data_IF_188714089545
#
_entry.id   IF_188714089545
#
_cell.length_a   1.000
_cell.length_b   1.000
_cell.length_c   1.000
_cell.angle_alpha   90.00
_cell.angle_beta   90.00
_cell.angle_gamma   90.00
#
_symmetry.space_group_name_H-M   'P 1'
#
loop_
_entity.id
_entity.type
_entity.pdbx_description
1 polymer ?
#
# COMPACT_ATOMS: atom_id res chain seq x y z
N UNK A 1 -25.21 -2.17 13.51
CA UNK A 1 -24.17 -2.26 12.64
C UNK A 1 -22.93 -1.42 13.50
N UNK A 2 -21.93 -2.14 12.96
CA UNK A 2 -20.48 -2.14 13.56
C UNK A 2 -20.05 -0.23 13.07
N UNK A 3 -18.84 0.38 13.58
CA UNK A 3 -18.48 1.64 12.77
C UNK A 3 -17.08 1.04 11.66
N UNK A 4 -16.83 -0.14 11.95
CA UNK A 4 -16.41 -1.21 11.08
C UNK A 4 -16.81 -1.49 9.55
N UNK A 5 -18.23 -2.10 9.69
CA UNK A 5 -18.56 -1.93 8.64
C UNK A 5 -19.26 -1.05 7.79
N UNK A 6 -19.39 0.12 8.34
CA UNK A 6 -19.80 1.61 7.50
C UNK A 6 -18.89 2.02 6.76
N UNK A 7 -16.99 1.66 7.69
CA UNK A 7 -15.81 2.91 6.99
C UNK A 7 -15.90 1.45 6.05
N UNK A 8 -15.40 0.17 6.20
CA UNK A 8 -15.64 -0.56 5.08
C UNK A 8 -16.08 -0.67 3.77
N UNK A 9 -17.81 -0.59 3.81
CA UNK A 9 -18.94 0.33 2.50
C UNK A 9 -18.23 1.21 2.16
N UNK A 10 -17.50 1.85 2.69
CA UNK A 10 -17.05 3.11 1.61
C UNK A 10 -15.81 2.81 1.37
N UNK A 11 -15.17 2.19 1.78
CA UNK A 11 -13.38 1.57 1.04
C UNK A 11 -13.57 0.80 0.26
N UNK A 12 -14.54 -0.07 -0.16
CA UNK A 12 -14.95 -1.18 -0.82
C UNK A 12 -14.87 -0.38 -2.17
N UNK A 13 -15.15 0.27 -2.98
CA UNK A 13 -15.56 0.90 -4.09
C UNK A 13 -14.01 1.86 -4.45
N UNK A 14 -13.47 1.86 -3.31
CA UNK A 14 -12.03 2.60 -3.33
C UNK A 14 -10.79 1.63 -3.59
N UNK A 15 -10.72 0.47 -2.95
CA UNK A 15 -9.88 -0.83 -2.69
C UNK A 15 -10.35 -1.52 -4.39
N UNK A 16 -11.66 -1.25 -5.35
CA UNK A 16 -11.53 -2.28 -6.10
C UNK A 16 -11.21 -1.14 -7.11
N UNK A 17 -11.17 -0.07 -7.00
CA UNK A 17 -10.60 0.91 -8.49
C UNK A 17 -9.83 1.01 -8.17
N UNK A 18 -8.32 1.02 -7.28
CA UNK A 18 -6.96 0.81 -6.79
C UNK A 18 -6.57 -0.95 -7.36
N UNK A 19 -7.20 -1.96 -6.62
CA UNK A 19 -7.11 -3.12 -7.56
C UNK A 19 -6.76 -3.31 -9.21
N UNK A 20 -7.58 -2.74 -9.57
CA UNK A 20 -7.94 -2.57 -11.28
C UNK A 20 -6.81 -1.90 -11.68
N UNK A 21 -6.20 -0.77 -10.96
CA UNK A 21 -5.71 0.22 -11.43
C UNK A 21 -3.88 -0.76 -11.57
N UNK A 22 -3.89 -1.35 -10.10
CA UNK A 22 -2.71 -2.40 -10.26
C UNK A 22 -2.37 -3.49 -11.04
N UNK A 23 -3.18 -3.99 -11.43
CA UNK A 23 -3.79 -5.03 -12.31
C UNK A 23 -2.95 -4.48 -13.26
N UNK A 24 -3.68 -3.60 -13.87
CA UNK A 24 -3.69 -2.48 -15.18
C UNK A 24 -2.02 -2.01 -15.49
N UNK A 25 -1.62 -1.51 -14.34
CA UNK A 25 -0.21 -1.12 -14.28
C UNK A 25 0.75 -2.52 -14.28
N UNK A 26 0.41 -3.60 -13.69
CA UNK A 26 1.46 -4.51 -13.68
C UNK A 26 1.04 -5.64 -14.69
N UNK A 27 0.40 -5.60 -15.66
CA UNK A 27 0.11 -6.14 -16.83
C UNK A 27 0.94 -5.39 -18.32
N UNK A 28 0.49 -3.88 -18.10
CA UNK A 28 1.01 -3.55 -18.88
C UNK A 28 2.90 -3.30 -18.71
N UNK A 29 3.06 -3.18 -17.39
CA UNK A 29 4.50 -3.47 -16.92
C UNK A 29 5.11 -5.00 -17.58
N UNK A 30 4.61 -6.04 -17.40
CA UNK A 30 5.05 -6.99 -18.07
C UNK A 30 5.15 -7.27 -19.48
N UNK A 31 4.29 -6.98 -20.22
CA UNK A 31 4.36 -6.32 -21.87
C UNK A 31 5.56 -5.38 -22.29
N UNK A 32 5.75 -4.30 -21.44
CA UNK A 32 6.81 -3.54 -21.60
C UNK A 32 7.99 -4.22 -21.56
N UNK A 33 8.01 -5.34 -20.61
CA UNK A 33 9.61 -5.46 -20.07
C UNK A 33 9.69 -7.16 -20.77
N UNK A 34 8.94 -7.95 -21.24
CA UNK A 34 8.80 -8.57 -22.80
C UNK A 34 8.83 -8.04 -24.01
N UNK A 35 8.44 -6.73 -24.53
CA UNK A 35 8.88 -6.16 -25.43
C UNK A 35 10.28 -5.82 -24.97
N UNK A 36 10.80 -5.48 -24.50
CA UNK A 36 12.13 -4.60 -24.22
C UNK A 36 13.11 -6.06 -23.74
N UNK A 37 13.24 -7.23 -23.59
CA UNK A 37 13.96 -8.39 -24.21
C UNK A 37 13.70 -8.82 -25.41
N UNK A 38 12.66 -8.83 -26.08
CA UNK A 38 12.50 -9.18 -27.30
C UNK A 38 13.04 -8.60 -28.23
N UNK A 39 12.62 -7.49 -28.31
CA UNK A 39 13.67 -5.88 -29.41
C UNK A 39 15.00 -5.90 -29.00
N UNK A 40 15.78 -6.18 -27.94
CA UNK A 40 16.99 -6.31 -27.08
C UNK A 40 17.87 -7.50 -27.75
N UNK A 41 17.29 -8.77 -28.00
CA UNK A 41 17.74 -9.94 -28.35
C UNK A 41 17.25 -10.68 -29.10
N UNK A 42 16.18 -10.30 -29.73
CA UNK A 42 15.65 -11.06 -31.36
C UNK A 42 16.00 -9.80 -32.38
N UNK A 43 15.42 -8.73 -31.98
CA UNK A 43 15.50 -7.59 -33.51
C UNK A 43 16.80 -7.19 -33.39
N UNK A 44 17.64 -7.22 -32.35
CA UNK A 44 18.62 -6.26 -32.01
C UNK A 44 18.74 -4.72 -31.96
N UNK A 45 17.47 -4.16 -31.32
CA UNK A 45 16.45 -2.83 -32.03
C UNK A 45 16.03 -2.66 -30.05
N UNK A 46 16.70 -1.94 -29.57
CA UNK A 46 16.87 -2.14 -27.78
C UNK A 46 15.83 -0.63 -28.28
N UNK A 47 14.60 -1.00 -27.34
CA UNK A 47 13.74 -0.05 -26.75
C UNK A 47 14.14 1.14 -25.46
N UNK A 48 15.03 2.16 -25.87
CA UNK A 48 15.47 3.06 -25.16
C UNK A 48 14.45 3.54 -23.76
N UNK A 49 13.17 3.52 -23.89
CA UNK A 49 12.13 3.86 -23.00
C UNK A 49 11.64 3.03 -22.27
N UNK A 50 12.05 1.84 -22.47
CA UNK A 50 11.25 0.43 -21.88
C UNK A 50 11.85 0.79 -20.75
N UNK A 51 13.20 0.59 -20.32
CA UNK A 51 13.29 0.92 -18.97
C UNK A 51 12.86 1.64 -18.01
N UNK A 52 12.85 2.64 -18.42
CA UNK A 52 12.00 4.27 -17.82
C UNK A 52 10.48 3.59 -17.23
N UNK A 53 9.96 3.25 -18.53
CA UNK A 53 8.66 3.41 -18.20
C UNK A 53 8.63 2.01 -17.38
N UNK A 54 8.78 0.89 -17.31
CA UNK A 54 8.66 -0.11 -16.15
C UNK A 54 9.24 0.41 -15.15
N UNK A 55 10.33 0.79 -14.56
CA UNK A 55 10.39 1.15 -13.64
C UNK A 55 9.15 2.38 -12.61
N UNK A 56 8.87 3.20 -13.48
CA UNK A 56 8.03 3.96 -13.05
C UNK A 56 6.62 3.39 -12.68
N UNK A 57 6.18 2.22 -13.69
CA UNK A 57 5.10 1.56 -13.61
C UNK A 57 5.37 0.52 -12.16
N UNK A 58 6.45 0.33 -11.78
CA UNK A 58 6.83 -0.65 -10.66
C UNK A 58 6.48 -0.12 -9.31
N UNK A 59 7.60 1.53 -9.36
CA UNK A 59 7.15 2.53 -8.16
C UNK A 59 5.07 2.76 -8.48
N UNK A 60 4.30 2.91 -9.08
CA UNK A 60 2.95 2.48 -8.50
C UNK A 60 2.60 1.03 -7.86
N UNK A 61 3.04 0.17 -8.62
CA UNK A 61 2.62 -1.21 -8.20
C UNK A 61 2.83 -1.37 -7.12
N UNK A 62 4.04 -0.72 -6.50
CA UNK A 62 4.66 -1.24 -5.20
C UNK A 62 3.85 -0.95 -4.30
N UNK A 63 3.22 0.46 -4.46
CA UNK A 63 2.84 1.82 -3.54
C UNK A 63 1.40 1.56 -2.59
N UNK A 64 0.53 1.45 -4.40
CA UNK A 64 -0.68 1.18 -4.29
C UNK A 64 -0.82 -0.50 -4.04
N UNK A 65 0.10 -1.73 -4.43
CA UNK A 65 -0.18 -2.79 -4.07
C UNK A 65 0.27 -3.16 -2.44
N UNK A 66 1.41 -1.91 -1.69
CA UNK A 66 1.47 -2.12 -0.52
C UNK A 66 0.19 -2.36 0.34
N UNK A 67 -0.19 -0.87 0.26
CA UNK A 67 -1.89 -0.58 0.34
C UNK A 67 -2.49 -1.33 0.51
N UNK A 68 -2.94 -2.21 -0.78
CA UNK A 68 -3.82 -3.57 -0.41
C UNK A 68 -3.29 -4.53 0.06
N UNK A 69 -2.53 -4.89 0.38
CA UNK A 69 -1.80 -5.64 1.56
C UNK A 69 -1.79 -5.69 2.69
N UNK A 70 -1.68 -4.42 2.91
CA UNK A 70 -2.00 -3.69 4.64
C UNK A 70 -3.27 -4.19 4.94
N UNK A 71 -4.53 -3.90 3.99
CA UNK A 71 -5.66 -4.33 4.62
C UNK A 71 -6.00 -5.94 4.60
N UNK A 72 -5.23 -6.85 3.81
CA UNK A 72 -5.25 -8.05 3.60
C UNK A 72 -5.06 -8.89 4.74
N UNK A 73 -4.30 -8.16 5.71
CA UNK A 73 -3.79 -8.44 6.92
C UNK A 73 -2.05 -9.12 6.87
N UNK A 74 -0.98 -8.24 6.52
CA UNK A 74 0.72 -9.20 6.64
C UNK A 74 1.03 -9.02 8.28
N UNK A 75 0.35 -8.29 9.22
CA UNK A 75 0.97 -8.71 10.30
C UNK A 75 1.19 -9.85 10.92
N UNK A 76 0.86 -10.77 10.47
CA UNK A 76 1.24 -12.65 10.91
C UNK A 76 2.45 -12.49 11.29
N UNK A 77 2.95 -11.82 11.13
CA UNK A 77 4.87 -11.32 12.04
C UNK A 77 4.31 -11.53 13.91
N UNK A 78 3.42 -10.46 13.92
CA UNK A 78 3.05 -10.11 15.39
C UNK A 78 2.23 -11.18 15.97
N UNK A 79 1.58 -11.64 14.99
CA UNK A 79 0.65 -12.53 15.80
C UNK A 79 1.10 -13.47 16.23
N UNK A 80 2.49 -14.74 15.41
CA UNK A 80 3.11 -15.51 16.04
C UNK A 80 3.75 -15.53 17.44
N UNK A 81 4.47 -14.24 17.66
CA UNK A 81 4.46 -13.63 18.97
C UNK A 81 3.61 -13.62 19.99
N UNK A 82 2.14 -12.89 20.04
CA UNK A 82 1.42 -12.76 20.09
C UNK A 82 0.66 -13.93 20.82
N UNK A 83 0.64 -14.43 19.79
CA UNK A 83 -0.06 -15.80 20.04
C UNK A 83 0.41 -16.61 21.61
N UNK A 84 1.24 -16.51 22.42
CA UNK A 84 1.35 -17.16 23.78
C UNK A 84 1.07 -15.75 24.67
N UNK A 85 0.83 -14.74 24.57
CA UNK A 85 0.00 -13.73 25.48
C UNK A 85 -1.53 -13.84 25.67
N UNK A 86 -2.27 -13.31 26.50
CA UNK A 86 -3.31 -13.34 26.96
C UNK A 86 -4.26 -12.21 26.05
N UNK A 87 -5.39 -12.71 25.14
CA UNK A 87 -6.10 -12.23 24.04
C UNK A 87 -5.76 -10.59 24.15
N UNK A 88 -6.45 -9.92 25.55
CA UNK A 88 -6.31 -8.24 25.80
C UNK A 88 -4.86 -7.94 24.94
N UNK A 89 -3.83 -8.36 25.97
CA UNK A 89 -2.06 -7.73 25.15
C UNK A 89 -1.88 -8.01 23.59
N UNK A 90 -2.90 -9.40 23.19
CA UNK A 90 -2.19 -9.39 21.63
C UNK A 90 -3.27 -8.06 20.73
N UNK A 91 -4.66 -7.50 21.51
CA UNK A 91 -4.91 -6.04 20.86
C UNK A 91 -4.08 -5.06 20.95
N UNK A 92 -3.35 -4.95 22.19
CA UNK A 92 -3.02 -3.88 22.55
C UNK A 92 -1.46 -3.80 21.53
N UNK A 93 -0.63 -4.89 21.52
CA UNK A 93 0.48 -4.96 20.78
C UNK A 93 0.47 -5.12 19.26
N UNK A 94 -1.03 -5.25 18.72
CA UNK A 94 -1.28 -5.11 17.20
C UNK A 94 -1.78 -3.47 17.25
N UNK A 95 -2.39 -2.69 17.73
CA UNK A 95 -3.08 -1.09 18.14
C UNK A 95 -1.07 -0.62 18.23
N UNK A 96 -0.40 -1.21 19.24
CA UNK A 96 0.95 -0.14 18.93
C UNK A 96 1.52 -0.61 17.65
N UNK A 97 2.02 -1.62 17.32
CA UNK A 97 2.66 -1.96 15.74
C UNK A 97 1.95 -0.68 14.35
N UNK A 98 0.22 -0.95 14.39
CA UNK A 98 -0.50 0.14 13.67
C UNK A 98 -0.07 1.60 13.98
N UNK A 99 0.45 2.55 14.99
CA UNK A 99 0.56 3.08 15.25
C UNK A 99 2.03 3.60 14.82
N UNK A 100 3.18 3.11 15.23
CA UNK A 100 4.28 3.23 14.77
C UNK A 100 4.39 2.85 13.16
N UNK A 101 3.62 1.97 12.39
CA UNK A 101 3.48 1.84 11.08
C UNK A 101 2.43 3.12 10.66
N UNK A 102 2.14 3.56 11.08
CA UNK A 102 1.06 5.09 10.86
C UNK A 102 2.23 6.11 10.85
N UNK A 103 3.28 5.78 11.90
CA UNK A 103 4.34 7.28 11.88
C UNK A 103 5.17 7.05 10.79
N UNK A 104 5.60 6.33 10.33
CA UNK A 104 6.63 5.51 9.24
C UNK A 104 5.95 6.17 8.44
N UNK A 105 4.50 5.71 7.77
CA UNK A 105 4.30 5.87 6.48
C UNK A 105 3.72 7.21 6.38
N UNK A 106 3.33 8.40 7.63
CA UNK A 106 3.13 9.50 7.38
C UNK A 106 4.58 10.32 6.66
N UNK A 107 5.68 9.81 7.47
CA UNK A 107 7.02 10.53 7.48
C UNK A 107 7.12 10.36 6.40
N UNK A 108 6.97 8.83 5.45
CA UNK A 108 7.56 8.83 3.75
C UNK A 108 6.75 9.43 3.16
N UNK A 109 4.65 9.86 3.20
CA UNK A 109 4.31 10.52 3.13
C UNK A 109 4.40 12.18 2.51
N UNK A 110 5.21 12.55 3.71
CA UNK A 110 5.29 14.02 3.85
C UNK A 110 6.54 14.09 2.78
N UNK A 111 7.51 13.74 2.98
CA UNK A 111 8.70 13.43 1.94
C UNK A 111 8.47 13.14 0.77
N UNK A 112 8.01 12.04 0.25
CA UNK A 112 7.28 11.79 -0.64
C UNK A 112 6.66 12.68 -1.32
N UNK A 113 5.84 13.52 -1.03
CA UNK A 113 5.06 14.64 -1.59
C UNK A 113 6.59 15.46 -1.74
N UNK A 114 7.02 16.23 -0.63
CA UNK A 114 8.29 17.06 -1.08
C UNK A 114 9.20 16.80 -2.36
N UNK A 115 9.34 15.30 -2.03
CA UNK A 115 10.03 14.99 -3.55
C UNK A 115 9.64 15.19 -4.47
N UNK A 116 8.13 14.83 -4.97
CA UNK A 116 7.16 14.98 -5.61
C UNK A 116 7.28 16.28 -6.57
N UNK A 117 7.03 17.37 -6.08
CA UNK A 117 6.91 18.49 -5.43
C UNK A 117 8.01 19.10 -6.20
N UNK A 118 9.44 18.75 -5.78
CA UNK A 118 10.89 19.30 -6.03
C UNK A 118 11.35 19.19 -7.75
N UNK A 119 10.20 17.41 -8.10
CA UNK A 119 10.96 17.52 -9.35
C UNK A 119 9.96 17.80 -10.45
N UNK A 120 9.16 18.42 -10.32
CA UNK A 120 8.27 19.16 -11.08
C UNK A 120 8.75 20.06 -12.85
N UNK A 121 10.04 20.44 -12.46
CA UNK A 121 10.84 20.86 -13.61
C UNK A 121 11.85 19.78 -14.08
N UNK A 122 12.08 19.11 -13.54
CA UNK A 122 12.36 17.60 -13.87
C UNK A 122 12.19 16.90 -14.68
N UNK A 123 12.76 16.53 -15.74
CA UNK A 123 12.34 15.37 -17.33
C UNK A 123 13.02 14.40 -17.32
N UNK A 124 12.27 13.25 -17.66
CA UNK A 124 13.18 11.62 -17.96
C UNK A 124 14.07 11.74 -18.80
N UNK A 125 15.07 11.49 -18.79
CA UNK A 125 16.29 10.95 -19.53
C UNK A 125 15.70 10.70 -21.33
N UNK A 126 15.22 9.50 -21.16
CA UNK A 126 14.39 8.74 -22.19
C UNK A 126 12.85 9.55 -22.65
N UNK A 127 12.32 9.15 -22.34
CA UNK A 127 10.81 9.76 -22.14
C UNK A 127 10.44 11.51 -22.45
N UNK A 128 11.53 12.05 -22.07
CA UNK A 128 11.18 13.65 -21.59
C UNK A 128 9.60 13.67 -20.80
N UNK A 129 9.30 12.67 -19.76
CA UNK A 129 8.05 12.84 -19.37
C UNK A 129 8.75 13.65 -17.60
N UNK A 130 7.83 14.35 -17.27
CA UNK A 130 8.01 15.05 -15.66
C UNK A 130 7.86 14.01 -14.78
N UNK A 131 9.08 14.01 -13.77
CA UNK A 131 9.30 13.07 -13.32
C UNK A 131 8.24 13.25 -11.75
N UNK A 132 7.40 14.27 -11.75
CA UNK A 132 6.62 14.71 -10.89
C UNK A 132 5.39 13.19 -10.66
N UNK A 133 4.83 12.54 -11.96
CA UNK A 133 4.34 11.58 -12.11
C UNK A 133 4.54 10.01 -11.47
N UNK A 134 5.65 9.77 -11.98
CA UNK A 134 6.57 7.95 -11.01
C UNK A 134 6.34 9.08 -9.46
N UNK A 135 7.25 9.68 -8.92
CA UNK A 135 6.72 10.07 -7.68
C UNK A 135 5.84 10.50 -7.01
N UNK A 136 5.00 10.75 -7.77
CA UNK A 136 3.15 10.63 -7.16
C UNK A 136 2.99 9.33 -6.29
N UNK A 137 3.48 8.32 -7.17
CA UNK A 137 3.58 7.29 -6.43
C UNK A 137 3.17 6.81 -4.95
N UNK A 138 4.18 7.29 -4.25
CA UNK A 138 4.78 7.37 -2.87
C UNK A 138 3.69 8.45 -2.27
N UNK A 139 3.57 9.20 -1.98
CA UNK A 139 2.49 9.72 -1.28
C UNK A 139 1.00 9.43 -1.51
N UNK A 140 0.48 8.59 -2.72
CA UNK A 140 -0.91 8.40 -3.14
C UNK A 140 -0.93 6.74 -2.28
N UNK A 141 0.04 6.24 -2.81
CA UNK A 141 0.52 4.79 -1.88
C UNK A 141 -0.05 4.86 -0.40
N UNK A 142 0.89 5.75 0.05
CA UNK A 142 1.12 5.98 1.80
C UNK A 142 -0.27 6.67 1.68
N UNK A 143 -0.85 7.55 1.55
CA UNK A 143 -2.29 8.20 1.83
C UNK A 143 -3.29 6.94 2.12
N UNK A 144 -3.60 5.68 0.62
CA UNK A 144 -4.41 5.04 0.94
C UNK A 144 -3.75 3.89 2.16
N UNK A 145 -2.68 3.67 2.45
CA UNK A 145 -2.12 2.67 3.32
C UNK A 145 -2.58 3.44 4.92
N UNK A 146 -2.38 4.84 4.64
CA UNK A 146 -2.77 5.49 6.15
C UNK A 146 -4.12 5.68 6.57
N UNK A 147 -5.24 5.44 5.75
CA UNK A 147 -6.91 5.10 5.50
C UNK A 147 -6.83 3.56 5.95
N UNK A 148 -6.00 2.71 5.78
CA UNK A 148 -6.42 0.93 6.25
C UNK A 148 -5.93 0.88 7.12
N UNK A 149 -4.66 1.70 7.71
CA UNK A 149 -4.26 1.53 9.08
C UNK A 149 -5.33 2.24 9.91
N UNK A 150 -5.83 3.04 9.46
CA UNK A 150 -6.88 3.58 10.59
C UNK A 150 -8.14 2.40 10.76
N UNK A 151 -8.12 1.95 9.08
CA UNK A 151 -9.34 1.22 9.68
C UNK A 151 -9.27 -0.47 10.10
N UNK A 152 -7.73 -0.79 10.42
CA UNK A 152 -7.93 -1.43 11.17
C UNK A 152 -8.01 -1.51 12.40
N UNK A 153 -7.02 -0.12 13.46
CA UNK A 153 -7.18 0.36 14.32
C UNK A 153 -8.84 -0.04 14.90
N UNK A 154 -9.25 0.31 13.92
CA UNK A 154 -11.24 0.86 14.32
C UNK A 154 -11.58 -0.80 14.71
N UNK A 155 -10.95 -1.67 13.75
CA UNK A 155 -11.44 -3.13 13.88
C UNK A 155 -11.25 -3.83 14.80
N UNK A 156 -9.57 -3.34 15.37
CA UNK A 156 -8.89 -4.48 16.31
C UNK A 156 -9.88 -3.68 17.71
N UNK A 157 -9.98 -2.54 18.13
CA UNK A 157 -10.74 -1.96 18.70
C UNK A 157 -12.04 -2.68 19.38
N UNK A 158 -13.12 -2.75 18.33
CA UNK A 158 -14.26 -3.19 18.40
C UNK A 158 -14.02 -4.65 18.51
N UNK A 159 -12.80 -5.56 18.21
CA UNK A 159 -12.79 -7.02 18.48
C UNK A 159 -12.12 -6.96 20.06
N UNK A 160 -11.47 -6.17 20.65
CA UNK A 160 -10.69 -5.91 21.99
C UNK A 160 -12.33 -5.77 22.65
N UNK A 161 -13.34 -5.18 22.62
CA UNK A 161 -14.38 -5.00 23.58
C UNK A 161 -14.90 -5.99 23.19
N UNK A 162 -15.58 -6.73 22.01
CA UNK A 162 -16.43 -8.20 22.23
C UNK A 162 -15.85 -9.37 23.20
N UNK A 163 -14.39 -9.41 22.84
CA UNK A 163 -13.91 -10.24 24.51
C UNK A 163 -13.47 -9.50 25.44
N UNK A 164 -14.01 -8.55 25.63
CA UNK A 164 -14.04 -8.17 27.37
C UNK A 164 -15.84 -8.47 28.00
N UNK A 165 -16.30 -8.22 27.07
CA UNK A 165 -18.18 -8.88 27.15
C UNK A 165 -18.21 -9.64 27.53
N UNK A 166 -17.82 -11.07 26.65
CA UNK A 166 -17.72 -12.24 26.97
C UNK A 166 -17.26 -12.51 27.86
N UNK A 167 -15.75 -11.88 28.33
CA UNK A 167 -15.33 -12.29 29.79
C UNK A 167 -15.97 -12.05 31.45
N UNK A 168 -16.88 -11.36 31.15
CA UNK A 168 -17.86 -10.53 32.35
C UNK A 168 -19.01 -11.22 31.83
N UNK A 169 -19.49 -12.05 31.19
CA UNK A 169 -20.64 -12.96 31.48
C UNK A 169 -20.47 -14.19 31.43
N UNK A 170 -19.26 -14.60 31.75
CA UNK A 170 -18.55 -16.53 32.73
C UNK A 170 -18.26 -16.25 33.63
N UNK A 171 -18.41 -15.07 34.37
CA UNK A 171 -17.79 -15.07 36.02
C UNK A 171 -19.17 -14.86 37.04
#
# INVERSE_FOLDING_TARGET
MSLSERINSILKPLDALVRIILTLFFAAMVVVVFAQVFFRYVLAAPIPWAEESARFMFAWVAFLGASVAVKNKSHTGVELFASYLPRRAQHIIAILAYLVCIFFVAMICIHGWQLASSTMTQRSPAMQLPMFYPYLSVPLGCLLMLVNFIYLIVVEIEAMQGDENTGATGA
#
